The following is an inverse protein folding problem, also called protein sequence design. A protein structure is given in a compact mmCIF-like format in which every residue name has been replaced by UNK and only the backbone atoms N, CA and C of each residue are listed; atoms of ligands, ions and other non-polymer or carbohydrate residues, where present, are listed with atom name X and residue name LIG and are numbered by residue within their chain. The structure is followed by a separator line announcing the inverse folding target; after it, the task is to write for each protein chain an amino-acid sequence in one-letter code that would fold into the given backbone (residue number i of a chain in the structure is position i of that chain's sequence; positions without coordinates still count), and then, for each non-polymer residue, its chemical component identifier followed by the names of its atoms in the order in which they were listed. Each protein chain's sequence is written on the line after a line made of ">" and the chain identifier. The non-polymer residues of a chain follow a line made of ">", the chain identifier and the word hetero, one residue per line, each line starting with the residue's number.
data_IF_854470967191
#
_entry.id   IF_854470967191
#
_cell.length_a   1.000
_cell.length_b   1.000
_cell.length_c   1.000
_cell.angle_alpha   90.00
_cell.angle_beta   90.00
_cell.angle_gamma   90.00
#
_symmetry.space_group_name_H-M   'P 1'
#
loop_
_entity.id
_entity.type
_entity.pdbx_description
1 polymer ?
#
# COMPACT_ATOMS: atom_id res chain seq x y z
N UNK A 1 -23.11 6.82 0.32
CA UNK A 1 -22.27 5.50 -0.35
C UNK A 1 -20.72 6.30 -0.45
N UNK A 2 -20.21 4.83 -0.53
CA UNK A 2 -18.80 5.51 -1.31
C UNK A 2 -19.30 5.51 -2.78
N UNK A 3 -18.45 6.17 -3.27
CA UNK A 3 -18.30 6.66 -4.59
C UNK A 3 -17.09 6.58 -5.13
N UNK A 4 -17.16 6.31 -6.89
CA UNK A 4 -15.56 6.06 -7.27
C UNK A 4 -14.40 7.39 -6.92
N UNK A 5 -14.83 7.83 -6.47
CA UNK A 5 -13.91 9.37 -6.00
C UNK A 5 -13.12 9.22 -4.58
N UNK A 6 -13.67 8.29 -4.08
CA UNK A 6 -13.68 8.59 -2.66
C UNK A 6 -12.50 7.34 -2.55
N UNK A 7 -12.53 6.11 -3.57
CA UNK A 7 -11.51 5.01 -4.01
C UNK A 7 -10.03 5.84 -4.25
N UNK A 8 -10.45 6.83 -5.42
CA UNK A 8 -9.57 7.25 -6.16
C UNK A 8 -8.75 8.33 -4.98
N UNK A 9 -9.05 9.15 -4.13
CA UNK A 9 -8.61 9.59 -2.79
C UNK A 9 -7.79 8.34 -1.79
N UNK A 10 -8.32 7.62 -1.29
CA UNK A 10 -7.97 6.27 -0.73
C UNK A 10 -6.53 5.75 -1.07
N UNK A 11 -6.65 5.54 -2.84
CA UNK A 11 -5.30 4.91 -3.14
C UNK A 11 -4.58 6.07 -3.86
N UNK A 12 -4.60 7.19 -3.46
CA UNK A 12 -3.50 8.07 -3.68
C UNK A 12 -2.46 8.17 -2.54
N UNK A 13 -3.57 8.56 -1.51
CA UNK A 13 -3.04 8.11 -0.09
C UNK A 13 -2.25 6.94 0.24
N UNK A 14 -2.67 5.43 -0.03
CA UNK A 14 -2.12 4.50 -0.17
C UNK A 14 -0.57 4.46 -0.92
N UNK A 15 -0.73 4.74 -2.47
CA UNK A 15 0.53 5.08 -3.01
C UNK A 15 1.52 5.79 -2.54
N UNK A 16 1.37 7.26 -1.56
CA UNK A 16 1.75 8.12 -0.89
C UNK A 16 2.32 7.40 0.10
N UNK A 17 1.96 7.24 1.29
CA UNK A 17 2.37 5.95 2.13
C UNK A 17 3.25 4.99 1.79
N UNK A 18 2.68 4.40 0.77
CA UNK A 18 3.84 2.84 0.15
C UNK A 18 5.28 3.45 -0.06
N UNK A 19 4.96 4.99 -1.25
CA UNK A 19 6.36 5.16 -1.17
C UNK A 19 7.16 5.68 -0.40
N UNK A 20 7.16 6.54 0.91
CA UNK A 20 7.32 7.42 1.93
C UNK A 20 7.41 6.14 3.12
N UNK A 21 7.15 5.20 2.58
CA UNK A 21 8.12 3.73 3.52
C UNK A 21 9.04 3.25 2.59
N UNK A 22 8.98 3.09 1.15
CA UNK A 22 9.91 2.66 0.69
C UNK A 22 11.12 3.18 0.77
N UNK A 23 10.77 4.28 0.86
CA UNK A 23 12.11 5.57 0.72
C UNK A 23 12.48 5.83 2.03
N UNK A 24 11.84 5.21 3.20
CA UNK A 24 12.76 5.03 4.97
C UNK A 24 13.07 3.75 4.41
N UNK A 25 12.71 2.97 4.36
CA UNK A 25 13.33 1.44 4.21
C UNK A 25 14.77 1.56 3.22
N UNK A 26 14.99 2.18 2.56
CA UNK A 26 16.09 2.42 1.54
C UNK A 26 17.35 2.70 2.38
N UNK A 27 16.84 3.91 3.60
CA UNK A 27 17.50 4.41 4.73
C UNK A 27 18.26 3.37 5.63
N UNK A 28 17.85 2.66 5.90
CA UNK A 28 17.57 1.11 6.67
C UNK A 28 19.44 0.81 6.32
N UNK A 29 20.12 0.26 6.93
CA UNK A 29 20.84 -0.29 6.65
C UNK A 29 20.93 -1.95 6.05
N UNK A 30 21.75 -2.84 5.27
CA UNK A 30 21.00 -3.82 4.73
C UNK A 30 20.95 -4.72 5.83
N UNK A 31 21.10 -5.28 6.45
CA UNK A 31 21.11 -6.30 7.57
C UNK A 31 19.84 -5.88 8.42
N UNK A 32 19.36 -4.90 8.62
CA UNK A 32 18.13 -4.42 9.22
C UNK A 32 16.75 -5.02 7.84
N UNK A 33 17.18 -4.75 6.52
CA UNK A 33 16.44 -5.55 5.87
C UNK A 33 16.23 -7.08 5.64
N UNK A 34 17.24 -7.30 6.01
CA UNK A 34 17.36 -9.22 5.13
C UNK A 34 16.88 -10.05 6.83
N UNK A 35 16.59 -9.56 7.93
CA UNK A 35 16.52 -9.41 8.98
C UNK A 35 15.01 -10.19 9.12
N UNK A 36 14.37 -11.44 8.85
CA UNK A 36 12.92 -11.86 8.67
C UNK A 36 12.88 -12.07 10.13
N UNK A 37 11.68 -11.66 11.03
CA UNK A 37 11.05 -11.89 12.51
C UNK A 37 10.41 -13.19 12.32
N UNK A 38 10.26 -14.29 10.54
CA UNK A 38 9.43 -15.30 10.76
C UNK A 38 10.07 -15.89 9.30
N UNK A 39 10.90 -17.03 9.27
CA UNK A 39 11.18 -17.35 8.49
C UNK A 39 10.87 -18.83 7.70
N UNK A 40 9.29 -19.27 7.82
CA UNK A 40 8.14 -19.68 6.93
C UNK A 40 7.56 -18.41 6.26
N UNK A 41 7.84 -17.03 5.88
CA UNK A 41 7.44 -16.16 5.04
C UNK A 41 8.14 -15.74 4.14
N UNK A 42 9.06 -16.39 4.01
CA UNK A 42 9.84 -16.72 3.04
C UNK A 42 9.15 -18.00 1.45
N UNK A 43 7.91 -17.48 0.87
CA UNK A 43 7.25 -17.53 0.00
C UNK A 43 8.48 -17.73 -1.58
N UNK A 44 8.86 -18.36 -1.95
CA UNK A 44 9.05 -18.53 -2.81
C UNK A 44 9.76 -18.00 -3.99
N UNK A 45 8.70 -16.82 -4.31
CA UNK A 45 8.61 -15.56 -5.32
C UNK A 45 9.19 -14.50 -5.40
N UNK A 46 9.59 -14.32 -4.06
CA UNK A 46 10.25 -12.97 -3.90
C UNK A 46 11.28 -12.93 -3.73
N UNK A 47 12.38 -13.67 -3.94
CA UNK A 47 13.81 -14.03 -4.43
C UNK A 47 14.53 -13.53 -5.36
N UNK A 48 13.33 -12.56 -6.55
CA UNK A 48 13.44 -12.51 -7.76
C UNK A 48 14.04 -10.54 -7.52
N UNK A 49 13.94 -9.95 -6.16
CA UNK A 49 13.68 -8.40 -5.99
C UNK A 49 14.67 -8.22 -4.40
N UNK A 50 16.00 -8.40 -5.84
CA UNK A 50 17.47 -8.12 -5.22
C UNK A 50 17.79 -6.80 -4.79
N UNK A 51 16.81 -5.61 -4.41
CA UNK A 51 17.58 -4.53 -4.03
C UNK A 51 16.23 -3.30 -3.97
N UNK A 52 16.42 -2.08 -2.97
CA UNK A 52 15.34 -1.45 -2.99
C UNK A 52 14.48 -0.51 -4.29
N UNK A 53 15.80 -0.63 -5.08
CA UNK A 53 15.65 0.22 -6.60
C UNK A 53 14.81 -1.15 -7.30
N UNK A 54 15.07 -2.11 -7.06
CA UNK A 54 14.10 -2.91 -8.15
C UNK A 54 12.63 -3.29 -7.51
N UNK A 55 12.41 -3.52 -6.28
CA UNK A 55 10.85 -2.96 -5.19
C UNK A 55 10.64 -2.06 -5.68
N UNK A 56 11.27 -0.92 -5.84
CA UNK A 56 10.61 0.76 -5.81
C UNK A 56 10.20 0.69 -7.65
N UNK A 57 11.27 0.14 -8.07
CA UNK A 57 10.95 -0.02 -9.47
C UNK A 57 9.50 -0.81 -9.92
N UNK A 58 9.18 -1.90 -9.63
CA UNK A 58 8.06 -2.39 -9.60
C UNK A 58 7.02 -2.11 -8.96
N UNK A 59 6.80 -1.54 -7.66
CA UNK A 59 5.71 -0.75 -7.22
C UNK A 59 5.30 0.04 -7.76
N UNK A 60 6.30 0.97 -8.46
CA UNK A 60 5.50 2.51 -9.50
C UNK A 60 5.14 1.33 -10.97
N UNK A 61 5.56 0.67 -10.81
CA UNK A 61 4.79 -0.16 -12.08
C UNK A 61 3.56 -0.96 -11.82
N UNK A 62 3.44 -1.43 -10.57
CA UNK A 62 1.88 -1.05 -9.73
C UNK A 62 0.64 -0.31 -9.82
N UNK A 63 1.36 0.78 -9.15
CA UNK A 63 0.44 2.18 -9.10
C UNK A 63 0.48 2.40 -10.41
N UNK A 64 1.13 2.67 -11.29
CA UNK A 64 0.16 3.10 -12.75
C UNK A 64 -0.37 2.15 -13.60
N UNK A 65 -0.38 0.58 -13.07
CA UNK A 65 -1.83 0.14 -13.39
C UNK A 65 -3.12 0.03 -12.40
N UNK A 66 -2.90 0.35 -11.38
CA UNK A 66 -4.19 0.94 -10.52
C UNK A 66 -4.41 2.55 -10.86
N UNK A 67 -3.71 2.87 -11.00
CA UNK A 67 -4.47 4.08 -11.41
C UNK A 67 -4.78 4.84 -12.77
N UNK A 68 -4.26 3.64 -13.92
CA UNK A 68 -5.35 3.60 -15.10
C UNK A 68 -6.64 2.86 -14.86
N UNK A 69 -6.46 1.74 -14.05
CA UNK A 69 -8.16 1.91 -13.80
C UNK A 69 -9.04 2.41 -12.75
N UNK A 70 -8.39 2.85 -11.76
CA UNK A 70 -9.40 3.96 -11.17
C UNK A 70 -9.86 5.18 -11.86
N UNK A 71 -8.92 5.75 -12.79
CA UNK A 71 -9.24 6.86 -13.27
C UNK A 71 -10.70 6.30 -14.03
N UNK A 72 -10.46 4.87 -15.03
CA UNK A 72 -11.63 4.53 -15.65
C UNK A 72 -12.84 4.11 -14.72
N UNK A 73 -12.76 3.76 -13.26
CA UNK A 73 -13.99 3.28 -12.59
C UNK A 73 -14.69 4.54 -12.30
N UNK A 74 -16.31 4.04 -12.38
CA UNK A 74 -17.49 4.78 -12.37
C UNK A 74 -17.80 4.17 -11.15
N UNK A 75 -19.02 5.20 -10.62
CA UNK A 75 -20.25 4.87 -9.51
C UNK A 75 -21.07 2.99 -9.58
N UNK A 76 -21.30 3.40 -10.86
CA UNK A 76 -21.90 2.30 -11.17
C UNK A 76 -21.56 0.53 -11.11
N UNK A 77 -19.87 1.21 -11.35
CA UNK A 77 -18.70 -0.14 -11.22
C UNK A 77 -18.26 -0.67 -10.31
N UNK A 78 -18.66 -0.45 -9.29
CA UNK A 78 -19.07 -0.64 -7.66
C UNK A 78 -19.69 -2.11 -6.62
N UNK A 79 -20.33 -1.89 -7.88
CA UNK A 79 -21.45 -3.09 -7.63
C UNK A 79 -21.22 -4.24 -8.48
N UNK A 80 -20.45 -4.19 -9.64
CA UNK A 80 -20.03 -5.28 -10.27
C UNK A 80 -19.29 -6.24 -9.45
N UNK A 81 -19.81 -7.79 -9.53
CA UNK A 81 -19.37 -8.89 -8.83
C UNK A 81 -17.98 -9.09 -9.28
N UNK A 82 -16.81 -9.16 -8.71
CA UNK A 82 -15.40 -9.57 -8.60
C UNK A 82 -15.74 -11.00 -7.87
N UNK A 83 -14.71 -11.91 -9.11
CA UNK A 83 -14.38 -13.34 -8.36
C UNK A 83 -12.96 -13.40 -8.42
N UNK A 84 -12.16 -13.42 -7.97
CA UNK A 84 -10.63 -14.01 -8.09
C UNK A 84 -10.70 -15.62 -7.57
N UNK A 85 -9.40 -16.28 -8.30
CA UNK A 85 -10.11 -17.88 -8.79
C UNK A 85 -10.05 -18.62 -7.23
N UNK A 86 -9.13 -17.39 -5.81
CA UNK A 86 -8.71 -18.63 -5.00
C UNK A 86 -10.35 -18.33 -4.01
N UNK A 87 -11.06 -17.58 -4.62
CA UNK A 87 -12.45 -17.43 -3.81
C UNK A 87 -13.55 -18.10 -3.92
N UNK A 88 -14.11 -18.68 -3.25
CA UNK A 88 -15.72 -19.46 -3.74
C UNK A 88 -16.71 -19.04 -3.68
N UNK A 89 -16.87 -17.28 -3.97
CA UNK A 89 -17.93 -16.42 -4.10
C UNK A 89 -17.58 -14.93 -4.89
N UNK A 90 -18.50 -14.73 -5.42
CA UNK A 90 -17.82 -13.59 -5.69
C UNK A 90 -18.51 -12.35 -4.86
N UNK A 91 -17.90 -11.35 -4.86
CA UNK A 91 -18.23 -9.86 -3.96
C UNK A 91 -18.48 -8.43 -4.76
N UNK A 92 -18.96 -7.65 -4.44
CA UNK A 92 -18.82 -6.23 -4.81
C UNK A 92 -17.24 -6.02 -5.19
N UNK A 93 -16.74 -5.10 -6.61
CA UNK A 93 -15.42 -4.46 -6.85
C UNK A 93 -15.14 -3.40 -5.45
N UNK A 94 -16.25 -2.54 -4.83
CA UNK A 94 -16.24 -1.87 -3.70
C UNK A 94 -15.17 -2.28 -2.60
N UNK A 95 -15.28 -4.32 -2.17
CA UNK A 95 -15.25 -4.51 -0.95
C UNK A 95 -13.38 -4.92 -1.31
N UNK A 96 -13.90 -5.67 -2.67
CA UNK A 96 -11.70 -5.83 -3.01
C UNK A 96 -11.08 -4.63 -3.00
N UNK A 97 -11.65 -3.76 -3.42
CA UNK A 97 -10.51 -2.27 -3.59
C UNK A 97 -10.56 -2.20 -1.81
N UNK A 98 -11.66 -2.02 -0.89
CA UNK A 98 -11.70 -2.01 0.78
C UNK A 98 -10.39 -3.15 1.00
N UNK A 99 -10.85 -4.31 0.87
CA UNK A 99 -9.63 -5.59 1.55
C UNK A 99 -8.37 -4.72 0.94
N UNK A 100 -7.55 -4.62 -0.31
CA UNK A 100 -6.17 -3.82 -0.85
C UNK A 100 -6.08 -2.64 0.54
N UNK A 101 -6.81 -1.88 0.49
CA UNK A 101 -6.41 -1.36 1.32
C UNK A 101 -6.19 -1.39 2.92
N UNK A 102 -7.33 -2.05 3.62
CA UNK A 102 -7.24 -2.99 4.92
C UNK A 102 -5.75 -3.88 4.93
N UNK A 103 -5.30 -4.60 4.30
CA UNK A 103 -4.46 -5.67 3.82
C UNK A 103 -2.88 -4.70 4.13
N UNK A 104 -2.85 -3.89 3.31
CA UNK A 104 -1.83 -2.73 2.97
C UNK A 104 -1.90 -1.97 4.49
N UNK A 105 -2.77 -1.55 5.09
CA UNK A 105 -2.57 -1.05 6.57
C UNK A 105 -2.08 -2.01 7.17
N UNK A 106 -2.62 -2.93 7.25
CA UNK A 106 -2.60 -4.46 8.64
C UNK A 106 -1.04 -4.30 8.05
N UNK A 107 -0.44 -4.74 7.11
CA UNK A 107 1.25 -4.89 6.63
C UNK A 107 2.03 -3.52 7.19
N UNK A 108 1.44 -2.26 6.74
CA UNK A 108 2.06 -1.22 7.26
C UNK A 108 2.29 -1.15 8.67
N UNK A 109 1.32 -1.65 9.45
CA UNK A 109 1.30 -1.64 10.94
C UNK A 109 2.51 -2.78 11.13
N UNK A 110 2.85 -3.44 11.01
CA UNK A 110 3.59 -4.76 10.91
C UNK A 110 5.28 -4.00 10.63
N UNK A 111 5.28 -2.95 9.38
CA UNK A 111 6.51 -2.47 9.32
C UNK A 111 6.65 -1.31 10.75
N UNK A 112 5.61 -0.85 10.96
CA UNK A 112 6.09 0.56 11.57
C UNK A 112 6.69 -0.69 13.42
N UNK A 113 5.96 -1.18 13.69
CA UNK A 113 6.83 -1.98 14.65
C UNK A 113 8.05 -2.38 14.72
N UNK A 114 8.53 -2.54 13.38
CA UNK A 114 9.86 -2.79 13.27
C UNK A 114 10.83 -1.70 12.55
N UNK A 115 10.25 -0.53 12.14
CA UNK A 115 10.98 0.31 12.31
C UNK A 115 11.24 1.06 14.07
N UNK A 116 10.48 1.10 14.87
CA UNK A 116 10.60 1.33 16.30
C UNK A 116 11.04 0.47 17.03
N UNK A 117 11.51 -1.42 16.25
CA UNK A 117 12.66 -1.51 17.58
C UNK A 117 13.86 -1.41 17.16
N UNK A 118 13.76 -0.84 15.76
CA UNK A 118 15.18 -0.26 15.42
C UNK A 118 15.40 1.24 15.74
N UNK A 119 14.45 1.62 17.05
CA UNK A 119 14.82 3.52 17.26
C UNK A 119 14.54 3.87 15.85
N UNK A 120 14.01 3.84 14.63
CA UNK A 120 13.64 4.71 14.10
C UNK A 120 12.24 5.50 13.90
N UNK A 121 11.86 6.72 13.53
CA UNK A 121 10.37 7.00 13.46
C UNK A 121 10.04 6.46 11.94
N UNK A 122 9.20 5.77 12.08
CA UNK A 122 8.29 5.72 10.74
C UNK A 122 7.53 6.53 10.14
N UNK A 123 7.54 6.73 8.73
CA UNK A 123 6.74 7.53 7.79
C UNK A 123 5.51 8.42 8.09
N UNK A 124 5.07 9.03 8.64
CA UNK A 124 3.66 9.84 8.60
C UNK A 124 2.48 8.94 7.79
N UNK A 125 1.92 8.13 8.26
CA UNK A 125 0.63 7.48 8.32
C UNK A 125 -0.31 7.84 8.00
N UNK A 126 -1.22 8.93 9.03
CA UNK A 126 -2.56 9.54 9.25
C UNK A 126 -3.57 9.70 8.22
N UNK A 127 -4.50 9.34 7.77
CA UNK A 127 -5.46 9.72 6.40
C UNK A 127 -5.29 11.23 6.71
N UNK A 128 -5.30 12.07 7.66
CA UNK A 128 -5.36 13.50 7.85
C UNK A 128 -4.49 13.95 7.22
N UNK A 129 -3.39 14.06 8.04
CA UNK A 129 -1.95 14.50 7.31
C UNK A 129 -1.25 14.13 6.33
N UNK A 130 -1.12 12.75 5.83
CA UNK A 130 -1.19 12.34 4.61
C UNK A 130 -2.29 13.20 3.69
N UNK A 131 -3.29 13.41 3.80
CA UNK A 131 -4.46 14.05 2.55
C UNK A 131 -4.30 15.55 2.28
N UNK A 132 -3.78 16.29 3.68
CA UNK A 132 -3.72 17.87 3.85
C UNK A 132 -2.34 17.56 2.92
N UNK A 133 -1.37 16.86 3.39
CA UNK A 133 0.06 16.92 2.31
C UNK A 133 0.00 17.40 1.06
N UNK A 134 -0.83 16.02 0.54
CA UNK A 134 -0.73 15.36 -0.99
C UNK A 134 -1.70 17.07 -1.32
N UNK A 135 -2.79 17.49 -0.65
CA UNK A 135 -3.30 19.00 -1.13
C UNK A 135 -2.20 19.98 -1.18
N UNK A 136 -1.03 20.34 -0.74
CA UNK A 136 -0.18 20.90 -0.62
C UNK A 136 -0.18 22.08 0.62
N UNK A 137 -1.23 21.32 1.71
CA UNK A 137 -1.02 22.54 3.01
C UNK A 137 -0.67 21.06 4.11
N UNK A 138 0.85 21.10 4.14
CA UNK A 138 1.46 20.46 5.21
C UNK A 138 1.37 21.23 6.45
N UNK A 139 1.21 20.50 7.59
CA UNK A 139 0.84 20.86 8.90
C UNK A 139 -0.04 20.15 10.01
N UNK A 140 0.25 19.83 11.31
CA UNK A 140 -0.48 19.51 11.96
C UNK A 140 -1.77 19.74 12.34
N UNK A 141 -2.90 18.53 11.84
CA UNK A 141 -4.59 18.62 11.89
C UNK A 141 -4.84 18.64 13.56
#
# INVERSE_FOLDING_TARGET
>A
MTTASDFREIYRYNWRVLRDFCDALSKLPPEALVASADSAIREKDFDEVQSMDELRGYMEKIIAKEERFLTKLKDKDLDRGVQPEWKTRPHPLRDALLQVTFEQAHHLGELIALFWQQDVEPPEMTWIDVRLAIAGDPGPS
#
